data_IF_372739162458
#
_entry.id   IF_372739162458
#
_cell.length_a   1.000
_cell.length_b   1.000
_cell.length_c   1.000
_cell.angle_alpha   90.00
_cell.angle_beta   90.00
_cell.angle_gamma   90.00
#
_symmetry.space_group_name_H-M   'P 1'
#
loop_
_entity.id
_entity.type
_entity.pdbx_description
1 polymer ?
#
# COMPACT_ATOMS: atom_id res chain seq x y z
N UNK A 1 -24.11 -18.87 36.07
CA UNK A 1 -23.44 -20.05 35.70
C UNK A 1 -24.15 -19.92 34.28
N UNK A 2 -22.76 -19.95 33.84
CA UNK A 2 -22.77 -20.35 31.81
C UNK A 2 -23.02 -21.68 31.35
N UNK A 3 -23.83 -21.69 30.73
CA UNK A 3 -24.43 -22.71 30.28
C UNK A 3 -24.51 -22.95 28.41
N UNK A 4 -24.51 -23.93 27.81
CA UNK A 4 -24.42 -24.17 26.57
C UNK A 4 -26.03 -22.84 26.13
N UNK A 5 -25.87 -22.19 25.05
CA UNK A 5 -27.10 -21.40 24.19
C UNK A 5 -27.70 -20.42 25.24
N UNK A 6 -26.58 -20.15 26.29
CA UNK A 6 -27.05 -18.63 26.97
C UNK A 6 -26.78 -17.64 26.08
N UNK A 7 -27.74 -16.85 26.06
CA UNK A 7 -27.47 -15.85 25.21
C UNK A 7 -28.13 -14.56 25.88
N UNK A 8 -27.10 -13.11 25.58
CA UNK A 8 -27.18 -11.61 26.02
C UNK A 8 -27.84 -10.89 24.88
N UNK A 9 -28.70 -10.57 24.79
CA UNK A 9 -29.54 -9.41 24.17
C UNK A 9 -28.98 -8.34 24.62
N UNK A 10 -27.91 -7.33 23.97
CA UNK A 10 -27.56 -5.41 24.37
C UNK A 10 -28.62 -4.68 23.53
N UNK A 11 -28.96 -5.45 22.37
CA UNK A 11 -29.90 -4.47 21.44
C UNK A 11 -29.10 -4.07 20.38
N UNK A 12 -27.77 -3.50 20.86
CA UNK A 12 -26.83 -3.78 19.34
C UNK A 12 -26.42 -4.83 18.86
N UNK A 13 -26.06 -5.79 20.05
CA UNK A 13 -25.16 -7.16 20.14
C UNK A 13 -26.21 -8.45 20.56
N UNK A 14 -26.46 -9.67 20.06
CA UNK A 14 -26.60 -10.71 20.78
C UNK A 14 -25.53 -11.62 20.68
N UNK A 15 -25.29 -11.57 21.88
CA UNK A 15 -23.67 -12.54 22.75
C UNK A 15 -24.32 -13.85 23.24
N UNK A 16 -23.78 -14.97 22.72
CA UNK A 16 -24.45 -16.23 22.64
C UNK A 16 -23.39 -17.33 22.85
N UNK A 17 -23.53 -18.10 24.46
CA UNK A 17 -22.29 -19.03 24.62
C UNK A 17 -22.19 -20.29 23.94
N UNK A 18 -21.75 -20.86 23.53
CA UNK A 18 -21.83 -22.19 22.48
C UNK A 18 -20.83 -23.49 23.16
N UNK A 19 -21.16 -24.72 23.85
CA UNK A 19 -20.21 -25.66 24.02
C UNK A 19 -20.19 -26.25 23.15
N UNK A 20 -19.09 -26.83 22.78
CA UNK A 20 -19.00 -28.18 21.91
C UNK A 20 -17.96 -29.19 22.15
N UNK A 21 -18.00 -30.22 21.70
CA UNK A 21 -17.68 -31.51 22.29
C UNK A 21 -18.19 -32.81 22.57
N UNK A 22 -17.42 -34.07 23.02
CA UNK A 22 -18.75 -34.82 23.56
C UNK A 22 -18.90 -34.91 24.92
N UNK A 23 -20.03 -35.11 25.12
CA UNK A 23 -20.49 -35.38 26.55
C UNK A 23 -21.26 -36.78 26.62
N UNK A 24 -20.64 -37.49 27.36
CA UNK A 24 -20.62 -38.87 27.31
C UNK A 24 -21.98 -39.20 28.50
N UNK A 25 -22.78 -38.05 28.98
CA UNK A 25 -23.59 -37.81 30.01
C UNK A 25 -24.17 -36.60 30.23
N UNK A 26 -25.82 -36.47 30.52
CA UNK A 26 -26.04 -35.47 30.77
C UNK A 26 -26.20 -34.84 32.39
N UNK A 27 -25.19 -35.15 32.69
CA UNK A 27 -24.40 -34.70 34.12
C UNK A 27 -22.95 -34.06 34.02
N UNK A 28 -22.44 -34.91 32.91
CA UNK A 28 -20.61 -34.56 32.98
C UNK A 28 -20.36 -33.12 32.56
N UNK A 29 -19.70 -32.21 33.33
CA UNK A 29 -19.14 -31.05 33.71
C UNK A 29 -18.52 -30.61 32.42
N UNK A 30 -18.39 -29.72 32.18
CA UNK A 30 -17.57 -28.78 31.26
C UNK A 30 -15.94 -29.45 31.73
N UNK A 31 -15.16 -30.05 30.52
CA UNK A 31 -13.91 -30.07 30.46
C UNK A 31 -12.88 -29.34 29.75
N UNK A 32 -11.86 -28.64 29.59
CA UNK A 32 -10.99 -27.74 28.64
C UNK A 32 -10.20 -28.20 28.37
N UNK A 33 -9.82 -29.96 28.57
CA UNK A 33 -9.57 -30.86 27.31
C UNK A 33 -10.36 -31.58 26.34
N UNK A 34 -11.75 -31.39 26.39
CA UNK A 34 -12.49 -32.07 25.63
C UNK A 34 -13.25 -31.61 25.11
N UNK A 35 -13.87 -30.35 25.61
CA UNK A 35 -15.00 -29.27 25.46
C UNK A 35 -14.02 -27.87 24.87
N UNK A 36 -14.97 -27.07 24.36
CA UNK A 36 -14.25 -25.68 23.74
C UNK A 36 -15.59 -25.03 24.00
N UNK A 37 -15.22 -23.79 24.54
CA UNK A 37 -16.18 -22.61 24.57
C UNK A 37 -16.08 -21.42 23.80
N UNK A 38 -16.93 -21.37 23.40
CA UNK A 38 -17.40 -20.55 22.08
C UNK A 38 -18.29 -19.27 22.16
N UNK A 39 -17.81 -18.40 22.03
CA UNK A 39 -18.73 -17.23 22.24
C UNK A 39 -18.97 -16.38 20.68
N UNK A 40 -19.95 -16.40 20.84
CA UNK A 40 -20.34 -16.08 19.04
C UNK A 40 -21.37 -14.78 19.53
N UNK A 41 -21.02 -13.31 18.54
CA UNK A 41 -21.61 -11.76 18.68
C UNK A 41 -22.54 -11.98 17.12
N UNK A 42 -23.51 -11.73 17.34
CA UNK A 42 -24.70 -11.48 16.41
C UNK A 42 -24.68 -10.27 15.92
N UNK A 43 -25.23 -9.27 14.76
CA UNK A 43 -25.93 -8.31 14.91
C UNK A 43 -27.35 -8.11 15.82
N UNK A 44 -27.73 -7.55 16.50
CA UNK A 44 -28.84 -6.69 17.13
C UNK A 44 -29.80 -5.96 15.95
N UNK A 45 -31.17 -6.32 16.81
CA UNK A 45 -31.97 -5.36 15.42
C UNK A 45 -32.07 -3.66 15.55
N UNK A 46 -31.05 -3.16 16.40
CA UNK A 46 -30.79 -1.78 16.94
C UNK A 46 -29.57 -1.22 16.06
N UNK A 47 -28.31 -2.27 15.79
CA UNK A 47 -27.42 -2.26 15.08
C UNK A 47 -27.83 -2.13 13.81
N UNK A 48 -28.77 -3.14 12.98
CA UNK A 48 -28.97 -3.33 11.61
C UNK A 48 -29.58 -1.61 11.16
N UNK A 49 -30.66 -1.79 11.79
CA UNK A 49 -31.41 -0.27 11.78
C UNK A 49 -30.58 0.96 11.74
N UNK A 50 -29.66 1.18 12.83
CA UNK A 50 -28.81 1.95 12.97
C UNK A 50 -27.73 1.99 11.41
N UNK A 51 -27.12 0.97 11.23
CA UNK A 51 -26.68 0.78 9.40
C UNK A 51 -26.87 1.01 8.69
N UNK A 52 -28.68 0.63 8.84
CA UNK A 52 -29.05 1.12 7.19
C UNK A 52 -29.42 2.16 7.27
N UNK A 53 -29.25 3.03 8.53
CA UNK A 53 -29.18 5.07 8.40
C UNK A 53 -28.02 5.54 7.98
N UNK A 54 -26.82 4.95 8.22
CA UNK A 54 -25.43 5.71 8.06
C UNK A 54 -25.39 6.17 6.44
N UNK A 55 -25.07 7.58 6.38
CA UNK A 55 -24.69 8.17 5.07
C UNK A 55 -23.25 7.94 5.58
N UNK A 56 -22.41 7.46 4.21
CA UNK A 56 -21.14 7.56 4.33
C UNK A 56 -20.94 9.17 3.29
N UNK A 57 -20.38 9.94 3.91
CA UNK A 57 -19.78 10.72 3.67
C UNK A 57 -17.99 10.47 3.06
N UNK A 58 -17.98 10.04 1.80
CA UNK A 58 -16.79 10.35 1.67
C UNK A 58 -16.19 11.68 0.85
N UNK A 59 -15.27 12.21 2.25
CA UNK A 59 -14.80 13.15 2.65
C UNK A 59 -13.26 13.37 1.42
N UNK A 60 -12.70 12.30 1.02
CA UNK A 60 -12.10 12.02 -0.11
C UNK A 60 -11.72 10.68 -0.58
N UNK A 61 -11.54 10.39 -1.68
CA UNK A 61 -10.92 8.98 -2.08
C UNK A 61 -9.56 8.88 -1.93
N UNK A 62 -8.91 8.60 -0.92
CA UNK A 62 -7.44 8.40 -0.63
C UNK A 62 -7.23 7.10 -2.18
N UNK A 63 -6.52 7.94 -2.84
CA UNK A 63 -5.92 7.63 -4.22
C UNK A 63 -4.44 6.88 -3.50
N UNK A 64 -4.40 5.44 -3.50
CA UNK A 64 -2.97 4.96 -3.42
C UNK A 64 -2.66 5.39 -4.60
N UNK A 65 -1.64 6.36 -4.53
CA UNK A 65 -1.38 7.37 -5.85
C UNK A 65 0.44 6.36 -5.35
N UNK A 66 1.21 6.57 -6.45
CA UNK A 66 2.52 6.21 -6.59
C UNK A 66 3.32 6.95 -5.51
N UNK A 67 4.27 6.75 -4.93
CA UNK A 67 4.98 7.26 -3.63
C UNK A 67 6.14 6.80 -3.80
N UNK A 68 7.42 8.08 -4.27
CA UNK A 68 8.47 7.72 -3.67
C UNK A 68 9.23 8.40 -2.43
N UNK A 69 9.19 7.45 -1.43
CA UNK A 69 9.85 7.54 -0.07
C UNK A 69 11.51 7.96 -0.09
N UNK A 70 12.23 6.96 -0.86
CA UNK A 70 13.42 6.95 -0.51
C UNK A 70 14.25 6.91 -1.59
N UNK A 71 15.41 7.37 -2.22
CA UNK A 71 16.65 7.78 -3.46
C UNK A 71 17.53 7.34 -2.70
N UNK A 72 18.35 6.18 -3.65
CA UNK A 72 20.16 5.92 -2.89
C UNK A 72 20.99 5.82 -4.14
N UNK A 73 22.01 6.54 -4.04
CA UNK A 73 22.66 6.75 -4.90
C UNK A 73 23.64 4.89 -4.77
N UNK A 74 24.03 4.28 -5.28
CA UNK A 74 24.10 3.07 -5.42
C UNK A 74 25.88 3.17 -5.58
N UNK A 75 26.52 4.29 -5.98
CA UNK A 75 27.98 4.26 -6.51
C UNK A 75 28.67 4.89 -4.59
N UNK A 76 27.24 6.05 -4.31
CA UNK A 76 27.99 6.74 -3.02
C UNK A 76 27.90 6.46 -1.84
N UNK A 77 26.58 5.68 -1.79
CA UNK A 77 25.90 5.44 -0.62
C UNK A 77 24.67 6.69 -0.30
N UNK A 78 24.66 7.69 -1.09
CA UNK A 78 23.91 8.83 -0.40
C UNK A 78 22.74 8.86 -0.93
N UNK A 79 21.82 9.05 0.14
CA UNK A 79 20.31 8.73 0.19
C UNK A 79 20.10 10.24 0.57
N UNK A 80 18.50 10.51 -0.62
CA UNK A 80 17.87 11.31 -0.91
C UNK A 80 18.61 12.88 -0.67
N UNK A 81 19.82 12.76 -1.60
CA UNK A 81 21.21 13.77 -2.15
C UNK A 81 21.65 13.87 -3.12
N UNK A 82 22.72 13.15 -3.42
CA UNK A 82 23.61 12.83 -4.56
C UNK A 82 23.26 12.35 -5.48
N UNK A 83 22.89 12.57 -6.90
CA UNK A 83 23.23 11.72 -7.94
C UNK A 83 24.79 11.44 -9.03
N UNK A 84 24.68 10.24 -9.32
CA UNK A 84 26.24 10.08 -9.67
C UNK A 84 25.24 9.87 -11.31
N UNK A 85 25.68 10.51 -12.46
CA UNK A 85 25.53 9.95 -13.25
C UNK A 85 26.08 9.02 -14.05
N UNK A 86 25.17 8.05 -15.03
CA UNK A 86 25.87 6.92 -16.25
C UNK A 86 26.12 5.54 -14.97
N UNK A 87 25.74 5.93 -13.34
CA UNK A 87 25.37 4.87 -12.35
C UNK A 87 24.02 4.47 -11.62
N UNK A 88 24.37 3.36 -11.26
CA UNK A 88 22.74 2.83 -10.43
C UNK A 88 22.21 3.51 -9.54
N UNK A 89 20.50 4.33 -9.19
CA UNK A 89 19.64 4.77 -8.43
C UNK A 89 19.26 3.85 -7.98
N UNK A 90 19.12 3.67 -6.95
CA UNK A 90 18.06 2.71 -6.04
C UNK A 90 16.83 3.91 -5.80
N UNK A 91 15.58 3.15 -5.77
CA UNK A 91 14.19 4.48 -5.72
C UNK A 91 13.52 3.12 -4.66
N UNK A 92 13.05 3.57 -3.73
CA UNK A 92 12.24 2.73 -2.96
C UNK A 92 10.97 3.46 -2.28
N UNK A 93 9.45 2.82 -2.70
CA UNK A 93 8.34 3.48 -2.10
C UNK A 93 7.17 2.33 -2.49
N UNK A 94 6.43 3.22 -3.04
CA UNK A 94 5.16 2.05 -3.12
C UNK A 94 4.37 2.40 -4.54
N UNK A 95 3.72 1.31 -4.83
CA UNK A 95 3.48 1.53 -6.43
C UNK A 95 4.44 1.96 -7.63
N UNK A 96 5.62 1.74 -7.06
CA UNK A 96 6.51 2.28 -7.71
C UNK A 96 6.24 1.44 -9.88
N UNK A 97 5.97 0.25 -9.77
CA UNK A 97 6.30 -0.60 -10.56
C UNK A 97 6.11 -0.09 -12.39
N UNK A 98 6.75 0.01 -13.08
CA UNK A 98 6.29 0.80 -14.41
C UNK A 98 5.61 -0.19 -15.04
N UNK A 99 4.58 0.12 -15.59
CA UNK A 99 3.25 -0.53 -16.54
C UNK A 99 2.70 0.40 -17.41
N UNK A 100 2.24 -0.19 -18.22
CA UNK A 100 0.83 0.65 -19.08
C UNK A 100 2.09 1.25 -20.46
N UNK A 101 1.13 1.05 -21.55
CA UNK A 101 2.00 1.51 -22.76
C UNK A 101 1.76 3.47 -22.98
N UNK A 102 0.86 4.04 -22.13
CA UNK A 102 0.95 5.47 -22.67
C UNK A 102 2.39 6.12 -22.36
N UNK A 103 2.69 6.93 -23.22
CA UNK A 103 4.27 7.56 -23.54
C UNK A 103 4.77 7.81 -22.62
N UNK A 104 4.29 8.40 -21.62
CA UNK A 104 4.53 9.40 -20.04
C UNK A 104 4.91 8.63 -19.52
N UNK A 105 4.84 6.95 -18.98
CA UNK A 105 5.07 5.90 -18.29
C UNK A 105 6.31 5.88 -18.38
N UNK A 106 7.70 5.96 -17.21
CA UNK A 106 8.65 6.19 -16.93
C UNK A 106 9.17 6.93 -15.51
N UNK A 107 10.70 6.85 -15.88
CA UNK A 107 11.31 7.42 -14.88
C UNK A 107 11.63 9.22 -15.24
N UNK A 108 11.82 10.01 -14.72
CA UNK A 108 12.33 11.39 -14.93
C UNK A 108 13.06 12.00 -14.35
N UNK A 109 14.23 12.87 -14.63
CA UNK A 109 14.61 14.36 -13.98
C UNK A 109 14.63 15.05 -14.57
N UNK A 110 13.86 15.90 -13.86
CA UNK A 110 13.16 17.66 -14.00
C UNK A 110 14.64 18.36 -13.03
N UNK A 111 15.31 19.05 -14.32
CA UNK A 111 16.44 20.05 -13.98
C UNK A 111 15.34 21.24 -13.23
N UNK A 112 15.63 21.99 -11.82
CA UNK A 112 15.20 22.94 -11.60
C UNK A 112 15.39 24.32 -11.99
N UNK A 113 16.21 24.60 -12.65
CA UNK A 113 16.70 25.92 -13.26
C UNK A 113 16.10 25.75 -14.36
N UNK A 114 16.24 24.37 -15.42
CA UNK A 114 15.60 24.79 -17.01
C UNK A 114 14.17 24.35 -17.22
N UNK A 115 13.95 23.64 -16.18
CA UNK A 115 12.28 22.84 -16.32
C UNK A 115 12.59 21.68 -17.03
N UNK A 116 14.09 21.43 -17.85
CA UNK A 116 14.44 20.44 -18.72
C UNK A 116 13.55 18.95 -17.88
N UNK A 117 13.06 18.03 -18.77
CA UNK A 117 12.40 16.69 -18.44
C UNK A 117 13.58 15.92 -18.96
N UNK A 118 14.28 15.09 -18.13
CA UNK A 118 15.23 14.00 -18.76
C UNK A 118 14.65 12.52 -18.41
N UNK A 119 14.14 11.93 -19.64
CA UNK A 119 13.42 10.27 -19.14
C UNK A 119 14.30 9.40 -19.65
N UNK A 120 14.98 8.38 -18.44
CA UNK A 120 15.03 7.08 -18.15
C UNK A 120 15.11 6.20 -19.57
N UNK A 121 16.16 6.07 -20.09
CA UNK A 121 15.48 5.11 -20.81
C UNK A 121 15.07 3.72 -20.69
N UNK A 122 14.12 3.00 -21.29
CA UNK A 122 13.34 1.14 -20.83
C UNK A 122 14.87 0.56 -20.77
N UNK A 123 15.70 -0.05 -21.30
CA UNK A 123 16.96 -0.35 -21.46
C UNK A 123 17.94 -0.09 -19.86
N UNK A 124 17.76 0.90 -19.54
CA UNK A 124 18.59 1.01 -18.19
C UNK A 124 17.72 0.84 -16.91
N UNK A 125 16.52 0.34 -17.19
CA UNK A 125 15.89 -0.21 -15.88
C UNK A 125 15.78 -1.19 -15.40
N UNK A 126 16.91 -1.66 -14.81
CA UNK A 126 17.42 -2.79 -14.08
C UNK A 126 16.64 -3.78 -13.89
N UNK A 127 15.95 -3.04 -12.23
CA UNK A 127 14.65 -3.40 -11.83
C UNK A 127 13.48 -2.51 -11.48
N UNK A 128 11.95 -3.48 -12.03
CA UNK A 128 10.64 -3.12 -11.57
C UNK A 128 10.19 -3.57 -11.39
N UNK A 129 10.19 -3.25 -9.82
CA UNK A 129 8.93 -4.29 -8.57
C UNK A 129 8.04 -2.54 -7.91
N UNK A 130 7.15 -2.87 -7.66
CA UNK A 130 5.81 -2.10 -7.19
C UNK A 130 6.98 -1.52 -5.95
N UNK A 131 7.35 -1.87 -5.18
CA UNK A 131 7.93 -1.43 -3.78
C UNK A 131 9.84 -1.23 -4.43
N UNK A 132 10.58 -1.12 -5.59
CA UNK A 132 11.67 -0.93 -5.54
C UNK A 132 11.83 -0.31 -6.87
N UNK A 133 12.34 0.66 -7.60
CA UNK A 133 13.24 0.58 -8.83
C UNK A 133 14.49 0.39 -9.00
N UNK A 134 15.29 -0.03 -9.27
CA UNK A 134 16.45 0.28 -9.48
C UNK A 134 16.82 0.83 -11.52
N UNK A 135 17.57 1.74 -11.46
CA UNK A 135 17.91 2.44 -12.65
C UNK A 135 19.17 3.22 -13.15
N UNK A 136 18.99 2.73 -14.01
CA UNK A 136 21.02 4.18 -14.31
C UNK A 136 20.54 4.79 -14.67
N UNK A 137 20.94 6.29 -14.25
CA UNK A 137 20.91 7.74 -14.31
C UNK A 137 21.31 8.28 -15.40
N UNK A 138 20.51 8.78 -16.23
CA UNK A 138 21.46 9.56 -17.31
C UNK A 138 22.60 9.89 -17.26
N UNK A 139 22.90 10.62 -18.53
CA UNK A 139 24.13 11.72 -18.66
C UNK A 139 23.36 12.97 -18.45
N UNK A 140 23.17 13.74 -17.45
CA UNK A 140 22.76 14.57 -16.36
C UNK A 140 23.67 15.59 -16.22
N UNK A 141 23.66 16.72 -16.82
CA UNK A 141 24.80 17.83 -16.27
C UNK A 141 25.07 18.57 -15.03
N UNK A 142 25.74 19.23 -14.35
CA UNK A 142 25.86 19.50 -13.02
C UNK A 142 24.57 20.40 -13.05
N UNK A 143 24.09 20.32 -11.43
CA UNK A 143 22.54 21.12 -11.22
C UNK A 143 21.84 20.40 -10.28
N UNK A 144 20.80 20.85 -10.41
CA UNK A 144 19.69 20.34 -8.98
C UNK A 144 18.69 20.01 -9.66
N UNK A 145 18.32 18.51 -9.22
CA UNK A 145 16.81 17.88 -10.00
C UNK A 145 15.77 17.24 -9.01
N UNK A 146 14.93 17.64 -9.80
CA UNK A 146 13.28 16.72 -9.11
C UNK A 146 13.25 14.92 -10.09
N UNK A 147 13.35 14.27 -8.82
CA UNK A 147 12.83 13.27 -9.43
C UNK A 147 11.02 13.04 -9.79
N UNK A 148 11.09 12.17 -11.04
CA UNK A 148 9.21 12.07 -11.16
C UNK A 148 9.46 10.59 -11.71
N UNK A 149 8.36 10.11 -10.83
CA UNK A 149 7.45 8.12 -11.52
C UNK A 149 6.03 8.61 -11.85
N UNK A 150 6.10 7.61 -12.83
CA UNK A 150 5.64 8.31 -13.73
C UNK A 150 4.39 6.46 -14.14
N UNK A 151 3.21 6.14 -13.92
CA UNK A 151 3.28 4.78 -14.53
C UNK A 151 1.36 4.63 -14.41
N UNK A 152 0.98 3.50 -15.03
CA UNK A 152 -0.22 2.97 -14.83
C UNK A 152 -0.73 1.93 -14.10
N UNK A 153 0.89 1.52 -13.06
CA UNK A 153 0.04 0.60 -12.08
C UNK A 153 -0.44 0.63 -11.01
N UNK A 154 -1.65 -0.03 -10.88
CA UNK A 154 -2.87 -0.09 -10.16
C UNK A 154 -2.89 -0.91 -9.00
N UNK A 155 -1.81 -1.95 -9.02
CA UNK A 155 -1.34 -3.04 -8.16
C UNK A 155 -2.63 -4.13 -8.72
N UNK A 156 -3.07 -4.16 -9.68
CA UNK A 156 -3.76 -5.85 -9.67
C UNK A 156 -2.80 -6.12 -11.64
N UNK A 157 -3.48 -6.69 -12.12
CA UNK A 157 -2.79 -7.45 -13.40
C UNK A 157 -3.48 -5.92 -14.64
N UNK A 158 -4.72 -5.61 -14.44
CA UNK A 158 -4.80 -4.08 -15.28
C UNK A 158 -4.31 -3.09 -14.94
N UNK A 159 -3.73 -2.48 -16.06
CA UNK A 159 -3.13 -0.73 -16.07
C UNK A 159 -4.42 0.11 -15.64
N UNK A 160 -4.22 1.14 -15.29
CA UNK A 160 -4.96 2.02 -14.91
C UNK A 160 -5.25 2.87 -16.37
N UNK A 161 -6.11 3.35 -16.58
CA UNK A 161 -6.47 4.05 -18.18
C UNK A 161 -5.76 5.61 -18.10
N UNK A 162 -5.56 6.18 -17.14
CA UNK A 162 -4.42 7.37 -16.83
C UNK A 162 -3.11 7.31 -15.89
N UNK A 163 -2.57 7.73 -15.97
CA UNK A 163 -0.92 7.81 -15.91
C UNK A 163 -1.09 8.41 -14.75
N UNK A 164 -0.67 7.87 -13.63
CA UNK A 164 -0.04 8.65 -12.33
C UNK A 164 0.90 9.18 -12.36
N UNK A 165 1.60 9.90 -11.86
CA UNK A 165 2.72 11.13 -11.38
C UNK A 165 3.23 11.05 -10.44
N UNK A 166 4.44 10.67 -9.72
CA UNK A 166 4.72 11.06 -8.46
C UNK A 166 5.80 11.57 -8.59
N UNK A 167 6.08 13.10 -7.67
CA UNK A 167 7.05 14.00 -7.55
C UNK A 167 7.60 13.71 -6.61
N UNK A 168 8.93 13.44 -6.22
CA UNK A 168 9.93 13.25 -5.34
C UNK A 168 9.66 14.36 -4.17
N UNK A 169 9.80 14.53 -2.97
CA UNK A 169 9.66 15.75 -2.33
C UNK A 169 10.81 16.41 -1.95
N UNK A 170 11.58 16.03 -2.39
CA UNK A 170 13.33 16.17 -2.48
C UNK A 170 14.26 16.53 -3.61
N UNK A 171 15.10 17.59 -3.45
CA UNK A 171 15.69 17.85 -4.42
C UNK A 171 16.88 17.00 -4.63
N UNK A 172 17.71 16.50 -5.61
CA UNK A 172 18.86 15.53 -5.77
C UNK A 172 19.82 16.50 -6.74
N UNK A 173 21.10 16.37 -6.17
CA UNK A 173 22.19 17.37 -7.01
C UNK A 173 23.04 16.37 -7.76
N UNK A 174 23.28 16.90 -8.63
CA UNK A 174 24.17 16.34 -9.97
C UNK A 174 25.41 17.32 -9.79
N UNK A 175 26.92 16.76 -9.28
CA UNK A 175 28.08 17.76 -9.38
C UNK A 175 28.93 17.35 -10.42
#
# INVERSE_FOLDING_TARGET
QLCDGFSVNTGYFTATTLIRGVFNSPTETFNPEKHSLIFQFNQGETLRKELDSIEVNITGVGESSITVAQVTDVKTGSVNDLLTPNRNLKIRGYKLKLVGDHPEVGVYFVNEATAERTKVDATDIVTNNPSELVIVIPALVAGIYTLEVSSQFSGSSTPLKEVRTSRFDKVLTVK
#
